data_IF_720921794827
#
_entry.id   IF_720921794827
#
_cell.length_a   1.000
_cell.length_b   1.000
_cell.length_c   1.000
_cell.angle_alpha   90.00
_cell.angle_beta   90.00
_cell.angle_gamma   90.00
#
_symmetry.space_group_name_H-M   'P 1'
#
loop_
_entity.id
_entity.type
_entity.pdbx_description
1 polymer ?
#
# COMPACT_ATOMS: atom_id res chain seq x y z
N UNK A 1 -3.32 -9.58 -6.70
CA UNK A 1 -2.66 -8.38 -6.61
C UNK A 1 -3.70 -7.34 -6.76
N UNK A 2 -3.95 -6.70 -5.56
CA UNK A 2 -5.23 -5.94 -5.14
C UNK A 2 -6.39 -6.52 -5.96
N UNK A 3 -7.21 -7.45 -5.01
CA UNK A 3 -8.07 -8.28 -5.97
C UNK A 3 -9.31 -7.05 -5.93
N UNK A 4 -9.30 -6.05 -6.47
CA UNK A 4 -10.00 -4.72 -6.58
C UNK A 4 -10.39 -4.90 -7.51
N UNK A 5 -11.48 -5.73 -8.34
CA UNK A 5 -11.92 -4.98 -10.10
C UNK A 5 -11.64 -3.82 -10.23
N UNK A 6 -11.22 -3.71 -11.94
CA UNK A 6 -10.98 -2.22 -12.17
C UNK A 6 -9.77 -1.35 -11.41
N UNK A 7 -9.01 -2.14 -10.76
CA UNK A 7 -7.84 -1.22 -10.42
C UNK A 7 -6.76 -0.99 -11.02
N UNK A 8 -6.47 -2.00 -12.19
CA UNK A 8 -5.22 -1.64 -12.93
C UNK A 8 -5.70 -0.52 -13.98
N UNK A 9 -7.22 -0.42 -14.25
CA UNK A 9 -7.74 0.49 -15.34
C UNK A 9 -7.50 1.95 -14.83
N UNK A 10 -7.78 1.91 -13.42
CA UNK A 10 -7.59 3.15 -12.58
C UNK A 10 -6.98 3.85 -12.20
N UNK A 11 -5.46 2.82 -12.14
CA UNK A 11 -4.06 3.53 -11.90
C UNK A 11 -3.15 2.93 -13.21
N UNK A 12 -3.41 3.49 -14.30
CA UNK A 12 -3.04 3.05 -15.72
C UNK A 12 -1.78 4.40 -15.60
N UNK A 13 -1.60 5.25 -14.58
CA UNK A 13 -0.58 6.12 -14.72
C UNK A 13 0.49 5.52 -13.82
N UNK A 14 0.42 4.98 -12.80
CA UNK A 14 1.36 4.05 -12.24
C UNK A 14 2.27 2.85 -12.93
N UNK A 15 3.59 3.05 -12.56
CA UNK A 15 4.18 1.68 -13.37
C UNK A 15 4.03 0.20 -12.77
N UNK A 16 4.05 -0.63 -13.43
CA UNK A 16 3.67 -2.01 -12.97
C UNK A 16 5.51 -2.47 -12.82
N UNK A 17 5.54 -2.86 -11.29
CA UNK A 17 6.83 -3.03 -10.94
C UNK A 17 6.73 -4.28 -9.89
N UNK A 18 6.18 -4.86 -10.29
CA UNK A 18 5.82 -6.13 -9.23
C UNK A 18 6.97 -7.04 -9.54
N UNK A 19 7.26 -7.29 -10.80
CA UNK A 19 8.61 -8.45 -10.53
C UNK A 19 10.03 -7.49 -10.19
N UNK A 20 10.10 -5.97 -10.11
CA UNK A 20 11.32 -5.50 -9.42
C UNK A 20 10.77 -5.59 -8.02
N UNK A 21 9.99 -5.33 -7.24
CA UNK A 21 9.54 -5.36 -6.21
C UNK A 21 9.94 -6.70 -5.73
N UNK A 22 9.59 -7.55 -5.83
CA UNK A 22 9.87 -8.85 -5.34
C UNK A 22 11.18 -9.15 -5.99
N UNK A 23 11.71 -8.76 -6.89
CA UNK A 23 13.61 -9.11 -6.60
C UNK A 23 13.72 -8.42 -5.79
N UNK A 24 14.00 -6.71 -5.59
CA UNK A 24 14.08 -5.84 -4.47
C UNK A 24 14.04 -7.07 -3.20
N UNK A 25 12.68 -7.23 -2.58
CA UNK A 25 12.31 -7.73 -1.45
C UNK A 25 13.15 -9.25 -1.12
N UNK A 26 13.42 -10.01 -2.06
CA UNK A 26 14.11 -11.36 -2.24
C UNK A 26 15.84 -10.91 -1.71
N UNK A 27 16.41 -9.74 -2.35
CA UNK A 27 17.12 -9.05 -2.16
C UNK A 27 18.02 -8.79 -0.40
N UNK A 28 16.93 -8.17 -0.01
CA UNK A 28 16.84 -8.01 1.00
C UNK A 28 16.45 -9.00 2.14
N UNK A 29 15.60 -10.27 1.97
CA UNK A 29 14.97 -10.94 2.51
C UNK A 29 15.17 -12.68 1.86
N UNK A 30 16.18 -13.09 1.47
CA UNK A 30 16.23 -14.56 0.64
C UNK A 30 16.40 -15.42 1.70
N UNK A 31 16.09 -15.86 3.05
CA UNK A 31 16.03 -16.85 3.48
C UNK A 31 14.47 -17.21 3.45
N UNK A 32 14.58 -18.93 3.45
CA UNK A 32 13.48 -19.41 2.97
C UNK A 32 12.64 -19.43 3.86
N UNK A 33 12.64 -19.27 5.00
CA UNK A 33 11.56 -19.33 6.16
C UNK A 33 10.37 -17.99 6.24
N UNK A 34 11.52 -16.73 5.56
CA UNK A 34 11.04 -15.66 5.39
C UNK A 34 9.88 -15.75 4.30
N UNK A 35 9.11 -16.70 3.86
CA UNK A 35 8.54 -16.49 2.84
C UNK A 35 7.15 -15.78 2.78
N UNK A 36 6.66 -15.57 3.74
CA UNK A 36 5.43 -14.48 4.47
C UNK A 36 6.07 -13.16 4.14
N UNK A 37 7.26 -12.66 5.24
CA UNK A 37 7.40 -11.46 5.07
C UNK A 37 7.62 -10.77 3.52
N UNK A 38 8.39 -11.64 2.41
CA UNK A 38 8.70 -11.57 1.40
C UNK A 38 7.06 -11.35 0.40
N UNK A 39 5.83 -11.89 0.60
CA UNK A 39 4.41 -11.88 0.07
C UNK A 39 4.64 -10.07 0.20
N UNK A 40 3.81 -10.02 1.78
CA UNK A 40 3.85 -8.90 2.16
C UNK A 40 4.76 -7.57 1.93
N UNK A 41 6.09 -7.56 1.99
CA UNK A 41 6.60 -6.59 1.78
C UNK A 41 6.44 -6.50 -0.18
N UNK A 42 6.57 -7.60 -0.64
CA UNK A 42 6.30 -7.01 -1.86
C UNK A 42 4.86 -6.31 -2.23
N UNK A 43 3.90 -6.89 -1.89
CA UNK A 43 2.40 -6.08 -1.93
C UNK A 43 2.86 -4.71 -1.73
N UNK A 44 3.39 -4.35 -0.20
CA UNK A 44 3.91 -2.72 0.24
C UNK A 44 5.17 -2.37 -0.57
N UNK A 45 5.66 -3.01 -1.16
CA UNK A 45 7.09 -2.24 -1.91
C UNK A 45 5.90 -1.58 -3.36
N UNK A 46 5.05 -2.37 -3.94
CA UNK A 46 4.03 -1.61 -4.91
C UNK A 46 3.57 -0.68 -4.59
N UNK A 47 2.60 -0.71 -3.49
CA UNK A 47 1.99 0.44 -2.68
C UNK A 47 2.71 1.52 -2.99
N UNK A 48 4.26 1.67 -2.47
CA UNK A 48 4.98 2.75 -2.16
C UNK A 48 5.14 3.31 -3.42
N UNK A 49 5.55 2.45 -4.43
CA UNK A 49 6.12 2.88 -6.13
C UNK A 49 4.57 3.63 -6.45
N UNK A 50 3.57 2.90 -6.56
CA UNK A 50 2.07 3.38 -6.92
C UNK A 50 2.39 5.18 -6.36
N UNK A 51 2.34 5.21 -4.94
CA UNK A 51 2.30 6.17 -4.15
C UNK A 51 3.60 7.18 -4.43
N UNK A 52 4.82 7.01 -4.74
CA UNK A 52 5.58 7.59 -4.92
C UNK A 52 5.40 8.24 -6.80
N UNK A 53 4.93 7.49 -7.24
CA UNK A 53 3.84 7.71 -9.01
C UNK A 53 2.83 9.13 -8.68
N UNK A 54 2.09 9.16 -7.55
CA UNK A 54 0.98 9.95 -7.27
C UNK A 54 1.87 11.17 -6.74
N UNK A 55 2.87 11.27 -6.13
CA UNK A 55 3.60 12.32 -5.34
C UNK A 55 4.41 13.17 -6.36
N UNK A 56 4.89 12.29 -7.30
CA UNK A 56 6.44 12.98 -7.83
C UNK A 56 5.64 12.83 -9.56
N UNK A 57 4.86 12.57 -9.94
CA UNK A 57 3.96 12.91 -11.42
C UNK A 57 2.56 13.26 -11.62
N UNK A 58 1.60 12.55 -10.64
CA UNK A 58 0.35 12.55 -11.48
C UNK A 58 -0.62 13.41 -10.22
N UNK A 59 -0.04 13.88 -9.17
CA UNK A 59 -1.12 14.34 -8.08
C UNK A 59 -0.63 16.17 -7.93
N UNK A 60 -1.76 16.90 -7.70
CA UNK A 60 -1.21 18.38 -7.74
C UNK A 60 -1.38 18.49 -6.07
N UNK A 61 -0.70 19.47 -5.75
CA UNK A 61 -0.32 20.38 -4.51
C UNK A 61 -1.43 19.88 -3.31
N UNK A 62 -2.89 20.40 -4.25
CA UNK A 62 -3.92 21.24 -3.35
C UNK A 62 -4.35 19.34 -3.11
N UNK A 63 -4.48 18.12 -4.22
CA UNK A 63 -4.65 16.92 -3.93
C UNK A 63 -3.49 16.36 -3.02
N UNK A 64 -2.19 16.38 -3.10
CA UNK A 64 -1.54 15.27 -2.46
C UNK A 64 -1.43 15.97 -0.94
N UNK A 65 -2.03 17.65 -0.31
CA UNK A 65 -1.94 17.87 1.05
C UNK A 65 -3.64 17.17 1.85
N UNK A 66 -4.19 16.94 0.62
CA UNK A 66 -5.51 16.02 0.98
C UNK A 66 -5.27 14.84 1.63
N UNK A 67 -4.39 13.83 0.29
CA UNK A 67 -4.04 12.64 0.56
C UNK A 67 -3.14 12.48 1.95
N UNK A 68 -2.97 13.64 2.10
CA UNK A 68 -1.79 13.40 3.42
C UNK A 68 -1.90 13.64 4.43
N UNK A 69 -3.34 14.04 4.51
CA UNK A 69 -4.09 14.49 6.02
C UNK A 69 -4.85 13.22 6.25
N UNK A 70 -5.55 12.55 4.83
CA UNK A 70 -6.28 11.03 5.32
C UNK A 70 -5.41 10.01 5.65
N UNK A 71 -4.03 10.42 5.26
CA UNK A 71 -2.86 8.95 5.56
C UNK A 71 -2.53 9.40 7.31
N UNK A 72 -2.66 10.60 7.77
CA UNK A 72 -1.92 11.00 8.84
C UNK A 72 -3.38 10.67 9.78
N UNK A 73 -4.30 11.01 9.38
CA UNK A 73 -5.91 10.19 10.70
C UNK A 73 -6.00 9.02 9.96
N UNK A 74 -5.40 8.03 9.28
CA UNK A 74 -6.01 6.68 9.44
C UNK A 74 -7.26 6.25 9.42
N UNK A 75 -8.07 7.17 8.65
CA UNK A 75 -9.68 7.18 8.77
C UNK A 75 -10.19 6.79 7.35
N UNK A 76 -10.65 5.47 7.14
CA UNK A 76 -11.43 5.54 6.04
C UNK A 76 -12.11 5.92 5.07
N UNK A 77 -13.23 6.97 6.60
CA UNK A 77 -14.69 7.78 6.40
C UNK A 77 -14.44 9.39 6.10
N UNK A 78 -12.64 9.41 5.96
CA UNK A 78 -12.01 10.93 5.94
C UNK A 78 -11.71 11.19 4.56
N UNK A 79 -11.97 10.19 3.47
CA UNK A 79 -11.88 10.01 2.33
C UNK A 79 -12.33 11.44 1.68
N UNK A 80 -13.52 11.50 1.59
CA UNK A 80 -14.66 11.96 0.95
C UNK A 80 -13.98 13.62 -0.14
N UNK A 81 -12.67 13.67 -0.02
CA UNK A 81 -12.28 15.02 -0.54
C UNK A 81 -11.36 14.42 -1.53
N UNK A 82 -11.16 13.30 -1.47
CA UNK A 82 -9.83 12.86 -2.49
C UNK A 82 -10.52 12.60 -3.97
N UNK A 83 -10.24 12.36 -4.63
CA UNK A 83 -10.31 11.61 -6.46
C UNK A 83 -10.41 10.30 -6.11
N UNK A 84 -10.77 9.55 -7.09
CA UNK A 84 -11.17 8.00 -6.66
C UNK A 84 -10.04 7.78 -7.13
N UNK A 85 -8.92 7.97 -7.74
CA UNK A 85 -7.55 7.21 -8.07
C UNK A 85 -6.82 6.99 -6.22
N UNK A 86 -7.33 8.18 -5.97
CA UNK A 86 -6.18 8.21 -4.56
C UNK A 86 -7.09 7.35 -3.12
N UNK A 87 -8.74 7.61 -3.57
CA UNK A 87 -9.28 6.56 -2.59
C UNK A 87 -8.86 4.86 -2.61
N UNK A 88 -8.71 4.80 -3.30
CA UNK A 88 -8.43 3.53 -4.10
C UNK A 88 -6.71 3.43 -3.69
N UNK A 89 -6.16 3.90 -3.64
CA UNK A 89 -4.88 3.76 -3.61
C UNK A 89 -4.80 3.59 -1.88
N UNK A 90 -5.30 4.84 -0.84
CA UNK A 90 -5.39 4.74 0.21
C UNK A 90 -6.07 3.26 1.13
N UNK A 91 -7.24 3.21 0.07
CA UNK A 91 -7.82 1.80 0.76
C UNK A 91 -7.00 0.42 0.46
N UNK A 92 -6.35 0.39 -0.64
CA UNK A 92 -5.06 -0.67 -0.87
C UNK A 92 -4.04 -0.63 0.35
N UNK A 93 -3.84 0.45 0.82
CA UNK A 93 -2.65 0.23 1.73
C UNK A 93 -3.40 0.44 3.10
N UNK A 94 -4.42 0.43 3.41
CA UNK A 94 -5.34 0.56 4.85
C UNK A 94 -5.39 -0.85 4.92
N UNK A 95 -6.23 -1.40 4.05
CA UNK A 95 -6.04 -2.97 4.27
C UNK A 95 -5.28 -3.84 3.61
N UNK A 96 -4.29 -3.33 3.05
CA UNK A 96 -2.39 -4.12 3.42
C UNK A 96 -2.00 -4.42 4.82
N UNK A 97 -1.72 -3.17 5.53
CA UNK A 97 -1.30 -2.86 6.81
C UNK A 97 -2.63 -3.78 7.71
N UNK A 98 -3.42 -3.43 6.81
CA UNK A 98 -4.53 -4.02 8.61
C UNK A 98 -4.58 -5.86 8.25
N UNK A 99 -4.61 -6.58 6.94
CA UNK A 99 -4.03 -8.01 6.96
C UNK A 99 -2.72 -8.15 7.61
N UNK A 100 -1.40 -7.76 7.04
CA UNK A 100 -0.58 -7.99 7.85
C UNK A 100 -0.76 -7.57 9.58
N UNK A 101 -1.30 -6.83 10.25
CA UNK A 101 -1.38 -6.72 11.40
C UNK A 101 -2.51 -7.70 11.50
N UNK A 102 -3.53 -8.11 11.51
CA UNK A 102 -4.04 -9.58 11.40
C UNK A 102 -3.59 -11.03 11.50
N UNK A 103 -2.64 -11.15 10.72
CA UNK A 103 -1.57 -12.26 10.73
C UNK A 103 -0.97 -12.47 11.39
N UNK A 104 -0.09 -11.26 11.91
CA UNK A 104 0.78 -11.25 13.10
C UNK A 104 0.12 -11.13 14.33
N UNK A 105 -0.97 -10.55 14.63
CA UNK A 105 -2.00 -11.04 15.77
C UNK A 105 -1.91 -12.34 15.92
N UNK A 106 -2.73 -12.90 15.10
CA UNK A 106 -2.62 -14.79 14.66
C UNK A 106 -1.40 -15.43 15.05
N UNK A 107 -0.41 -14.91 14.30
CA UNK A 107 1.32 -16.19 14.90
C UNK A 107 1.69 -15.69 16.06
N UNK A 108 1.57 -14.19 16.36
CA UNK A 108 2.40 -14.08 17.40
C UNK A 108 1.80 -13.31 18.54
N UNK A 109 0.62 -13.33 19.02
CA UNK A 109 -0.12 -12.76 19.58
C UNK A 109 -0.47 -11.21 20.04
N UNK A 110 0.30 -10.33 19.17
CA UNK A 110 0.58 -9.08 18.80
C UNK A 110 0.42 -8.27 18.56
N UNK A 111 0.02 -6.95 19.12
CA UNK A 111 -1.05 -5.90 18.75
C UNK A 111 0.00 -5.04 17.71
N UNK A 112 0.12 -5.16 16.08
CA UNK A 112 0.92 -4.32 15.34
C UNK A 112 0.05 -2.66 14.78
N UNK A 113 -0.81 -3.12 14.86
CA UNK A 113 -2.03 -1.68 14.32
C UNK A 113 -1.46 -0.50 15.08
N UNK A 114 -0.69 -0.67 16.27
CA UNK A 114 -0.73 1.23 16.96
C UNK A 114 1.10 1.52 16.34
N UNK A 115 1.99 0.91 15.57
CA UNK A 115 2.54 1.35 14.84
C UNK A 115 2.28 1.47 13.62
N UNK A 116 0.97 2.04 13.04
CA UNK A 116 0.90 2.82 11.71
C UNK A 116 -0.31 3.24 12.47
#
# INVERSE_FOLDING_TARGET
MFNLPNSKEKLSFARDRLTESFFWTVGCTFHPHFGYCRIISTKLNVLITVLDDIYDVYGTIDELELFTDVVERWDINSMDGLPNYMKICFLALHNSVNEMAFDILKEQEFHIIRYF
#
